data_IF_195220767290
#
_entry.id   IF_195220767290
#
_cell.length_a   1.000
_cell.length_b   1.000
_cell.length_c   1.000
_cell.angle_alpha   90.00
_cell.angle_beta   90.00
_cell.angle_gamma   90.00
#
_symmetry.space_group_name_H-M   'P 1'
#
loop_
_entity.id
_entity.type
_entity.pdbx_description
1 polymer ?
#
# COMPACT_ATOMS: atom_id res chain seq x y z
N UNK A 1 -6.48 21.46 -4.20
CA UNK A 1 -5.55 21.58 -4.21
C UNK A 1 -4.51 21.55 -3.43
N UNK A 2 -5.20 21.97 -1.90
CA UNK A 2 -4.33 21.59 -0.46
C UNK A 2 -3.72 20.21 -0.59
N UNK A 3 -5.08 19.57 -0.36
CA UNK A 3 -4.88 17.81 0.05
C UNK A 3 -3.81 17.19 -1.18
N UNK A 4 -3.59 17.29 -2.23
CA UNK A 4 -2.22 17.10 -3.07
C UNK A 4 -1.42 17.53 -2.33
N UNK A 5 -1.29 18.73 -2.22
CA UNK A 5 0.27 19.55 -1.58
C UNK A 5 0.51 18.92 -0.19
N UNK A 6 -0.53 18.62 0.37
CA UNK A 6 -0.01 17.82 2.40
C UNK A 6 0.18 16.60 1.37
N UNK A 7 -0.83 15.60 1.03
CA UNK A 7 -0.22 14.31 0.66
C UNK A 7 1.49 13.93 0.52
N UNK A 8 1.80 15.12 -1.04
CA UNK A 8 2.79 14.88 -1.86
C UNK A 8 4.17 15.68 -0.25
N UNK A 9 3.77 16.27 0.09
CA UNK A 9 4.22 16.62 1.08
C UNK A 9 5.03 15.28 2.45
N UNK A 10 3.52 14.93 2.92
CA UNK A 10 4.02 13.60 3.72
C UNK A 10 4.30 12.71 2.75
N UNK A 11 4.01 11.98 1.67
CA UNK A 11 4.39 11.04 1.29
C UNK A 11 6.37 10.85 0.83
N UNK A 12 6.80 11.92 0.34
CA UNK A 12 8.09 12.84 0.52
C UNK A 12 9.21 12.36 1.82
N UNK A 13 8.57 12.27 2.89
CA UNK A 13 9.07 11.96 4.08
C UNK A 13 9.38 10.51 4.42
N UNK A 14 8.18 9.64 4.26
CA UNK A 14 8.04 8.43 4.50
C UNK A 14 9.54 7.98 4.09
N UNK A 15 9.85 8.14 3.13
CA UNK A 15 11.01 6.81 2.65
C UNK A 15 12.21 7.75 3.31
N UNK A 16 12.53 8.74 4.27
CA UNK A 16 13.48 8.97 5.11
C UNK A 16 13.32 8.76 6.52
N UNK A 17 12.80 8.17 6.98
CA UNK A 17 11.74 7.71 8.35
C UNK A 17 13.39 6.96 9.05
N UNK A 18 14.45 6.92 9.81
CA UNK A 18 15.61 6.42 9.55
C UNK A 18 15.25 5.04 10.55
N UNK A 19 15.59 3.81 10.14
CA UNK A 19 15.28 2.37 10.24
C UNK A 19 13.92 1.69 10.00
N UNK A 20 13.07 2.98 9.20
CA UNK A 20 11.98 2.15 8.71
C UNK A 20 12.06 1.85 7.08
N UNK A 21 11.93 0.57 6.73
CA UNK A 21 11.77 0.26 5.67
C UNK A 21 10.06 0.71 5.43
N UNK A 22 9.70 1.42 4.03
CA UNK A 22 8.79 1.55 3.75
C UNK A 22 8.68 1.27 2.04
N UNK A 23 7.15 0.89 1.83
CA UNK A 23 6.32 1.11 0.66
C UNK A 23 5.42 1.38 0.60
N UNK A 24 4.48 1.16 -0.52
CA UNK A 24 3.32 2.18 -0.64
C UNK A 24 2.39 1.21 -1.73
N UNK A 25 0.60 0.58 -0.61
CA UNK A 25 -0.23 0.52 -0.91
C UNK A 25 -1.60 1.04 -0.78
N UNK A 26 -1.85 1.27 -2.52
CA UNK A 26 -2.84 1.70 -2.97
C UNK A 26 -4.16 0.45 -2.70
N UNK A 27 -5.15 0.74 -1.50
CA UNK A 27 -6.50 -0.11 -1.31
C UNK A 27 -7.69 0.97 -2.16
N UNK A 28 -8.14 -0.13 -3.06
CA UNK A 28 -9.10 0.79 -3.68
C UNK A 28 -10.41 0.97 -2.89
N UNK A 29 -11.45 2.05 -3.22
CA UNK A 29 -12.29 2.07 -3.29
C UNK A 29 -13.39 0.55 -3.44
N UNK A 30 -13.91 -0.01 -2.64
CA UNK A 30 -14.65 -1.03 -3.07
C UNK A 30 -16.06 -0.84 -3.73
N UNK A 31 -15.65 -0.28 -5.27
CA UNK A 31 -16.67 0.30 -6.12
C UNK A 31 -16.44 -0.25 -7.50
N UNK A 32 -17.21 -0.85 -8.07
CA UNK A 32 -16.98 -1.09 -10.27
C UNK A 32 -15.87 -2.38 -10.31
N UNK A 33 -15.62 -3.20 -9.51
CA UNK A 33 -14.85 -3.88 -10.05
C UNK A 33 -15.21 -4.94 -11.00
N UNK A 34 -16.26 -4.73 -11.27
CA UNK A 34 -17.18 -5.79 -12.33
C UNK A 34 -16.50 -5.04 -13.72
N UNK A 35 -16.52 -4.14 -13.71
CA UNK A 35 -15.97 -3.30 -14.94
C UNK A 35 -14.27 -3.01 -15.41
N UNK A 36 -13.88 -1.86 -16.09
CA UNK A 36 -12.94 -0.99 -15.77
C UNK A 36 -13.31 -0.21 -14.66
N UNK A 37 -12.33 0.00 -13.65
CA UNK A 37 -12.15 0.87 -12.80
C UNK A 37 -12.11 2.16 -12.79
N UNK A 38 -12.97 2.59 -11.75
CA UNK A 38 -13.88 4.06 -12.51
C UNK A 38 -12.61 5.28 -11.76
N UNK A 39 -11.73 4.53 -10.90
CA UNK A 39 -10.77 5.37 -10.04
C UNK A 39 -9.27 5.32 -10.52
N UNK A 40 -9.27 4.36 -11.69
CA UNK A 40 -7.61 4.06 -12.24
C UNK A 40 -7.05 5.52 -12.61
N UNK A 41 -7.45 6.59 -12.73
CA UNK A 41 -6.66 7.89 -13.01
C UNK A 41 -6.01 8.48 -12.32
N UNK A 42 -6.75 8.79 -10.76
CA UNK A 42 -6.57 9.11 -9.54
C UNK A 42 -5.68 7.79 -8.66
N UNK A 43 -6.15 7.10 -8.86
CA UNK A 43 -5.01 5.71 -9.02
C UNK A 43 -3.28 5.87 -9.31
N UNK A 44 -3.17 6.22 -11.07
CA UNK A 44 -2.35 6.62 -11.82
C UNK A 44 -1.46 7.65 -10.84
N UNK A 45 -2.18 8.56 -10.49
CA UNK A 45 -1.87 9.94 -10.16
C UNK A 45 -0.65 9.49 -8.28
N UNK A 46 -2.08 8.86 -7.37
CA UNK A 46 -1.14 8.79 -6.86
C UNK A 46 0.18 7.85 -6.53
N UNK A 47 -0.26 6.72 -7.69
CA UNK A 47 0.86 5.73 -7.42
C UNK A 47 2.11 6.77 -8.50
N UNK A 48 2.26 7.60 -9.24
CA UNK A 48 3.26 8.26 -9.64
C UNK A 48 3.86 9.18 -8.39
N UNK A 49 3.25 9.33 -7.78
CA UNK A 49 3.43 11.20 -6.47
C UNK A 49 4.29 9.77 -5.47
N UNK A 50 4.01 8.68 -5.21
CA UNK A 50 4.74 7.92 -4.43
C UNK A 50 5.71 7.35 -5.00
N UNK A 51 5.76 6.91 -6.42
CA UNK A 51 6.87 6.78 -7.00
C UNK A 51 8.29 7.65 -6.97
N UNK A 52 7.49 9.13 -7.62
CA UNK A 52 9.13 9.58 -7.21
C UNK A 52 9.54 10.09 -6.02
N UNK A 53 8.85 9.64 -4.93
CA UNK A 53 9.17 9.85 -3.32
C UNK A 53 10.10 8.80 -3.87
N UNK A 54 10.09 7.57 -4.07
CA UNK A 54 11.16 6.46 -4.19
C UNK A 54 10.79 5.56 -3.24
N UNK A 55 9.44 5.63 -3.22
CA UNK A 55 8.62 4.27 -2.48
C UNK A 55 8.16 3.17 -3.83
N UNK A 56 8.55 1.67 -3.36
CA UNK A 56 7.68 1.17 -4.46
C UNK A 56 6.39 0.94 -3.91
N UNK A 57 5.31 0.70 -5.25
CA UNK A 57 3.75 0.83 -5.06
C UNK A 57 3.29 -0.04 -5.82
N UNK A 58 2.64 -0.85 -4.83
CA UNK A 58 1.24 -1.80 -5.36
C UNK A 58 -0.15 -1.10 -5.39
N UNK A 59 -0.13 -1.42 -6.42
CA UNK A 59 -2.04 -0.98 -6.54
C UNK A 59 -2.50 -2.28 -6.59
N UNK A 60 -3.50 -2.21 -5.77
CA UNK A 60 -4.70 -3.68 -5.29
C UNK A 60 -5.96 -3.87 -6.31
N UNK A 61 -5.83 -2.57 -7.43
CA UNK A 61 -7.30 -2.87 -8.05
C UNK A 61 -7.10 -4.10 -9.12
N UNK A 62 -5.75 -4.23 -9.39
CA UNK A 62 -5.71 -5.47 -10.38
C UNK A 62 -5.99 -7.29 -9.47
N UNK A 63 -5.92 -6.92 -8.32
CA UNK A 63 -6.19 -7.98 -7.45
C UNK A 63 -7.79 -8.27 -7.33
N UNK A 64 -8.57 -7.45 -7.35
CA UNK A 64 -10.12 -7.35 -7.78
C UNK A 64 -11.05 -7.17 -8.80
N UNK A 65 -9.77 -6.95 -9.53
CA UNK A 65 -10.92 -7.03 -11.03
C UNK A 65 -11.78 -8.43 -11.32
N UNK A 66 -12.92 -7.76 -11.92
CA UNK A 66 -14.14 -9.08 -12.25
C UNK A 66 -14.61 -9.84 -10.70
N UNK A 67 -14.35 -8.79 -9.78
CA UNK A 67 -14.92 -9.18 -8.69
C UNK A 67 -16.61 -8.94 -8.65
N UNK A 68 -17.73 -8.84 -7.68
CA UNK A 68 -18.56 -8.32 -7.79
C UNK A 68 -18.26 -7.65 -6.58
N UNK A 69 -18.75 -6.75 -6.63
CA UNK A 69 -18.13 -5.22 -5.36
C UNK A 69 -18.62 -5.79 -4.53
N UNK A 70 -20.13 -5.79 -4.59
CA UNK A 70 -21.22 -6.18 -3.31
C UNK A 70 -20.92 -7.20 -2.19
N UNK A 71 -19.90 -8.34 -3.07
CA UNK A 71 -19.63 -9.30 -1.90
C UNK A 71 -18.29 -9.72 -0.92
N UNK A 72 -17.57 -8.09 -1.24
CA UNK A 72 -16.40 -7.61 -0.75
C UNK A 72 -16.93 -6.59 0.35
N UNK A 73 -17.94 -6.14 0.59
CA UNK A 73 -18.28 -5.58 1.58
C UNK A 73 -18.60 -5.61 2.85
N UNK A 74 -17.93 -5.20 4.16
CA UNK A 74 -18.88 -5.65 5.47
C UNK A 74 -20.26 -5.81 5.96
N UNK A 75 -21.05 -4.78 4.99
CA UNK A 75 -22.27 -4.61 5.22
C UNK A 75 -22.63 -3.63 3.59
N UNK A 76 -23.99 -3.97 3.49
CA UNK A 76 -24.76 -3.02 2.38
C UNK A 76 -24.04 -1.41 2.42
N UNK A 77 -24.80 -1.47 3.55
CA UNK A 77 -24.51 0.05 3.69
C UNK A 77 -23.40 1.11 4.09
N UNK A 78 -22.35 -0.35 4.10
CA UNK A 78 -20.96 0.07 5.14
C UNK A 78 -19.68 -0.61 3.98
N UNK A 79 -19.45 0.05 3.07
CA UNK A 79 -18.45 0.04 1.67
C UNK A 79 -16.75 -0.58 2.17
N UNK A 80 -16.51 -0.78 3.51
CA UNK A 80 -15.01 -1.42 3.29
C UNK A 80 -15.74 -2.50 3.36
N UNK A 81 -14.18 -3.28 3.11
CA UNK A 81 -14.07 -4.54 2.71
C UNK A 81 -14.03 -5.82 4.15
N UNK A 82 -14.86 -6.42 3.39
CA UNK A 82 -14.90 -7.29 4.49
C UNK A 82 -13.72 -8.31 5.08
N UNK A 83 -13.76 -9.69 5.56
CA UNK A 83 -12.92 -10.79 5.68
C UNK A 83 -12.38 -11.22 3.99
N UNK A 84 -13.54 -11.33 3.38
CA UNK A 84 -12.77 -11.50 1.84
C UNK A 84 -11.74 -10.83 0.84
N UNK A 85 -12.41 -9.96 0.99
CA UNK A 85 -11.35 -8.66 0.21
C UNK A 85 -9.99 -8.51 1.23
N UNK A 86 -10.11 -8.54 2.68
CA UNK A 86 -8.89 -8.38 3.25
C UNK A 86 -7.98 -10.22 2.98
N UNK A 87 -8.56 -11.15 2.51
CA UNK A 87 -7.74 -11.84 2.00
C UNK A 87 -7.22 -12.33 0.69
N UNK A 88 -8.00 -11.25 0.07
CA UNK A 88 -7.77 -10.83 -1.18
C UNK A 88 -6.37 -9.75 -1.50
N UNK A 89 -6.88 -8.55 -0.67
CA UNK A 89 -5.76 -7.83 -0.22
C UNK A 89 -4.35 -8.21 0.44
N UNK A 90 -4.12 -8.81 1.01
CA UNK A 90 -2.86 -9.80 1.83
C UNK A 90 -2.47 -10.58 1.00
N UNK A 91 -3.22 -11.21 0.13
CA UNK A 91 -2.67 -12.24 -0.45
C UNK A 91 -1.65 -11.59 -1.53
N UNK A 92 -2.47 -10.73 -2.29
CA UNK A 92 -1.53 -9.74 -3.63
C UNK A 92 -0.67 -9.31 -2.81
N UNK A 93 -0.76 -8.24 -1.57
CA UNK A 93 0.14 -7.97 -0.80
C UNK A 93 1.59 -8.88 -0.64
N UNK A 94 1.56 -9.91 0.01
CA UNK A 94 2.21 -11.15 0.07
C UNK A 94 3.10 -11.55 -0.92
N UNK A 95 2.29 -11.99 -1.81
CA UNK A 95 3.13 -12.15 -3.55
C UNK A 95 4.42 -11.11 -3.95
N UNK A 96 3.73 -10.10 -3.96
CA UNK A 96 4.09 -8.77 -3.96
C UNK A 96 5.73 -8.58 -3.54
N UNK A 97 5.22 -8.22 -2.08
CA UNK A 97 6.34 -8.02 -1.34
C UNK A 97 7.46 -9.62 -1.64
N UNK A 98 7.12 -10.48 -1.79
CA UNK A 98 8.44 -11.90 -2.07
C UNK A 98 8.78 -11.41 -3.56
N UNK A 99 8.10 -10.79 -4.02
CA UNK A 99 8.55 -11.26 -5.77
C UNK A 99 9.16 -10.05 -6.33
N UNK A 100 8.57 -8.95 -6.01
CA UNK A 100 9.36 -7.33 -6.46
C UNK A 100 9.90 -6.55 -5.18
N UNK A 101 9.63 -7.00 -4.35
CA UNK A 101 10.44 -5.89 -2.93
C UNK A 101 10.94 -6.94 -2.13
N UNK A 102 11.34 -8.10 -2.48
CA UNK A 102 11.92 -9.05 -0.96
C UNK A 102 12.67 -8.43 -0.18
N UNK A 103 13.62 -7.42 -0.12
CA UNK A 103 13.91 -6.89 1.16
C UNK A 103 13.25 -6.00 1.54
N UNK A 104 11.73 -5.94 1.76
CA UNK A 104 11.21 -5.40 2.78
C UNK A 104 10.52 -6.88 3.76
N UNK A 105 11.44 -7.78 3.48
CA UNK A 105 10.71 -8.88 4.36
C UNK A 105 12.04 -9.59 5.40
N UNK A 106 13.29 -9.16 4.48
CA UNK A 106 14.22 -9.83 5.52
C UNK A 106 14.61 -9.39 6.88
N UNK A 107 14.88 -9.79 7.70
CA UNK A 107 15.35 -9.38 9.41
C UNK A 107 15.74 -8.41 9.20
N UNK A 108 16.02 -7.39 10.16
CA UNK A 108 16.77 -6.49 10.35
C UNK A 108 17.96 -6.89 10.91
N UNK A 109 19.03 -6.68 10.12
CA UNK A 109 20.54 -6.68 10.80
C UNK A 109 20.53 -6.57 12.41
N UNK A 110 21.14 -6.84 13.03
CA UNK A 110 21.54 -7.02 14.71
C UNK A 110 21.98 -5.64 14.71
N UNK A 111 20.93 -4.65 15.51
CA UNK A 111 21.72 -3.66 15.67
C UNK A 111 23.47 -3.88 16.56
N UNK A 112 24.54 -3.53 16.07
CA UNK A 112 25.72 -4.06 17.18
C UNK A 112 25.28 -2.43 18.30
N UNK A 113 24.93 -3.05 18.98
CA UNK A 113 24.87 -2.53 20.35
C UNK A 113 26.08 -2.00 21.02
N UNK A 114 26.36 -0.48 20.82
CA UNK A 114 27.53 -0.16 21.27
C UNK A 114 27.62 -0.31 22.37
N UNK A 115 29.37 -0.97 22.76
CA UNK A 115 29.45 -1.72 24.10
C UNK A 115 29.25 -0.41 25.35
N UNK A 116 28.62 -1.26 26.18
CA UNK A 116 28.19 -0.14 27.48
C UNK A 116 29.11 0.79 27.89
N UNK A 117 30.10 1.46 27.33
CA UNK A 117 31.19 2.09 28.19
C UNK A 117 30.44 2.42 29.54
N UNK A 118 30.81 1.45 30.46
CA UNK A 118 30.55 1.65 31.36
C UNK A 118 30.97 2.46 32.49
N UNK A 119 30.92 3.27 32.60
CA UNK A 119 31.85 4.72 33.11
C UNK A 119 30.67 6.08 33.69
#
# INVERSE_FOLDING_TARGET
KENLRVFKETIQTIPKIPGCRSVFVIYPLMEGFESEYPLKPIHTQVAAIAEQAGLPVLDLTSAFAGQKTSDLWVHATDHHPNGKANAIASKAIIDWLKKDVPWFLEPDQPQETKPDTGF
#
